data_IF_275368068354
#
_entry.id   IF_275368068354
#
_cell.length_a   1.000
_cell.length_b   1.000
_cell.length_c   1.000
_cell.angle_alpha   90.00
_cell.angle_beta   90.00
_cell.angle_gamma   90.00
#
_symmetry.space_group_name_H-M   'P 1'
#
loop_
_entity.id
_entity.type
_entity.pdbx_description
1 polymer ?
#
# COMPACT_ATOMS: atom_id res chain seq x y z
N UNK A 1 -14.21 10.31 -15.22
CA UNK A 1 -13.24 9.30 -15.43
C UNK A 1 -12.08 9.57 -14.41
N UNK A 2 -11.75 10.83 -14.81
CA UNK A 2 -10.08 10.99 -14.21
C UNK A 2 -9.98 10.63 -12.40
N UNK A 3 -10.70 10.56 -11.56
CA UNK A 3 -10.90 10.53 -10.67
C UNK A 3 -10.67 8.77 -9.48
N UNK A 4 -11.51 7.97 -10.74
CA UNK A 4 -11.63 6.47 -10.61
C UNK A 4 -10.30 5.82 -11.04
N UNK A 5 -10.05 6.57 -12.49
CA UNK A 5 -8.27 6.45 -12.94
C UNK A 5 -6.84 6.68 -11.86
N UNK A 6 -7.78 7.77 -11.32
CA UNK A 6 -6.26 8.10 -10.25
C UNK A 6 -6.22 7.47 -9.27
N UNK A 7 -7.14 6.83 -8.60
CA UNK A 7 -7.47 5.80 -7.67
C UNK A 7 -7.05 4.38 -8.34
N UNK A 8 -7.61 3.65 -8.95
CA UNK A 8 -6.70 2.65 -9.22
C UNK A 8 -5.42 2.32 -9.71
N UNK A 9 -4.87 3.62 -10.12
CA UNK A 9 -3.35 3.77 -10.23
C UNK A 9 -2.83 3.75 -8.93
N UNK A 10 -3.31 4.55 -8.12
CA UNK A 10 -2.77 4.61 -6.52
C UNK A 10 -2.63 3.32 -5.60
N UNK A 11 -3.79 2.44 -6.03
CA UNK A 11 -3.97 1.54 -5.30
C UNK A 11 -3.63 -0.03 -5.95
N UNK A 12 -3.16 0.01 -7.16
CA UNK A 12 -2.56 -1.13 -8.10
C UNK A 12 -1.31 -1.10 -8.25
N UNK A 13 -0.53 -2.51 -7.85
CA UNK A 13 0.51 -2.52 -8.15
C UNK A 13 1.12 -2.08 -9.60
N UNK A 14 2.43 -1.81 -9.47
CA UNK A 14 2.82 -1.18 -11.04
C UNK A 14 4.00 -2.08 -10.93
N UNK A 15 3.98 -2.42 -12.19
CA UNK A 15 5.63 -3.46 -12.78
C UNK A 15 6.34 -2.65 -12.63
N UNK A 16 7.09 -1.76 -12.71
CA UNK A 16 7.72 -0.72 -12.60
C UNK A 16 8.22 -0.65 -11.32
N UNK A 17 7.70 -0.78 -10.06
CA UNK A 17 8.44 -0.77 -8.47
C UNK A 17 7.39 -1.91 -8.00
N UNK A 18 6.93 -3.02 -8.70
CA UNK A 18 6.62 -4.13 -7.58
C UNK A 18 5.66 -3.32 -6.57
N UNK A 19 5.29 -2.23 -6.16
CA UNK A 19 4.64 -2.33 -4.88
C UNK A 19 3.24 -0.78 -5.57
N UNK A 20 1.96 -0.35 -5.23
CA UNK A 20 1.22 0.13 -4.92
C UNK A 20 1.93 1.74 -4.81
N UNK A 21 1.49 2.52 -5.45
CA UNK A 21 2.05 3.67 -5.38
C UNK A 21 1.68 4.95 -3.96
N UNK A 22 0.33 3.82 -3.35
CA UNK A 22 -0.46 4.39 -2.18
C UNK A 22 0.42 3.77 -0.86
N UNK A 23 0.89 2.58 -0.87
CA UNK A 23 2.13 2.00 -0.01
C UNK A 23 3.14 2.58 0.18
N UNK A 24 3.86 3.34 -0.94
CA UNK A 24 5.08 4.15 -1.03
C UNK A 24 4.95 5.32 -0.15
N UNK A 25 3.54 5.96 -0.08
CA UNK A 25 3.26 7.14 0.29
C UNK A 25 3.05 6.80 1.90
N UNK A 26 2.03 6.02 2.16
CA UNK A 26 1.90 5.74 3.25
C UNK A 26 2.21 4.79 4.17
N UNK A 27 2.61 3.89 3.78
CA UNK A 27 3.44 3.02 3.95
C UNK A 27 2.83 1.49 4.55
N UNK A 28 1.58 1.35 3.90
CA UNK A 28 0.02 0.20 4.19
C UNK A 28 -0.37 0.57 2.52
N UNK A 29 -1.06 -0.68 2.80
CA UNK A 29 -2.05 -0.54 1.40
C UNK A 29 -3.42 0.07 1.47
N UNK A 30 -3.97 0.78 1.08
CA UNK A 30 -5.26 1.87 0.87
C UNK A 30 -6.33 0.46 1.12
N UNK A 31 -6.95 0.83 2.25
CA UNK A 31 -8.39 0.44 2.66
C UNK A 31 -9.50 0.79 1.31
N UNK A 32 -9.80 0.06 0.64
CA UNK A 32 -11.09 -0.20 -0.54
C UNK A 32 -12.14 0.27 -0.26
N UNK A 33 -12.66 1.21 -0.56
CA UNK A 33 -14.31 1.49 -0.18
C UNK A 33 -15.46 -0.07 -0.15
N UNK A 34 -15.19 -0.73 -1.45
CA UNK A 34 -15.72 -2.30 -1.34
C UNK A 34 -15.21 -2.97 -0.43
N UNK A 35 -14.18 -3.13 0.59
CA UNK A 35 -13.68 -3.80 1.65
C UNK A 35 -14.27 -3.32 2.75
N UNK A 36 -14.56 -2.28 3.08
CA UNK A 36 -15.66 -1.55 4.09
C UNK A 36 -17.21 -1.94 3.85
N UNK A 37 -17.83 -1.78 2.61
CA UNK A 37 -18.96 -2.37 2.35
C UNK A 37 -19.10 -3.17 2.61
N UNK A 38 -18.34 -4.23 1.96
CA UNK A 38 -18.20 -5.80 2.19
C UNK A 38 -17.97 -6.28 3.58
N UNK A 39 -17.59 -5.54 4.62
CA UNK A 39 -16.39 -5.59 5.75
C UNK A 39 -16.07 -6.62 5.51
N UNK A 40 -14.57 -6.93 4.59
CA UNK A 40 -13.51 -7.22 4.28
C UNK A 40 -13.04 -7.93 5.64
N UNK A 41 -12.36 -9.43 5.78
CA UNK A 41 -11.39 -9.48 6.55
C UNK A 41 -10.86 -9.13 7.23
N UNK A 42 -10.04 -7.94 6.78
CA UNK A 42 -9.15 -6.87 7.37
C UNK A 42 -9.68 -5.21 8.29
N UNK A 43 -10.76 -5.43 7.49
CA UNK A 43 -11.83 -4.44 8.12
C UNK A 43 -12.07 -5.18 9.98
N UNK A 44 -12.33 -6.93 9.85
CA UNK A 44 -13.01 -7.35 10.88
C UNK A 44 -11.94 -7.03 11.69
N UNK A 45 -11.08 -7.45 11.51
CA UNK A 45 -9.69 -7.87 12.05
C UNK A 45 -9.08 -6.64 12.61
N UNK A 46 -9.18 -5.25 11.80
CA UNK A 46 -8.79 -4.14 12.56
C UNK A 46 -10.03 -3.59 13.96
N UNK A 47 -11.06 -4.16 13.49
CA UNK A 47 -12.28 -3.28 14.37
C UNK A 47 -12.42 -4.06 15.56
N UNK A 48 -11.97 -5.23 15.82
CA UNK A 48 -11.96 -5.73 17.26
C UNK A 48 -10.56 -5.57 17.71
N UNK A 49 -9.66 -4.53 17.36
CA UNK A 49 -8.50 -4.38 17.60
C UNK A 49 -8.35 -3.28 18.86
N UNK A 50 -7.87 -3.07 19.78
CA UNK A 50 -7.93 -2.12 21.09
C UNK A 50 -6.91 -1.17 20.37
N UNK A 51 -6.94 0.36 20.49
CA UNK A 51 -6.65 1.42 20.00
C UNK A 51 -4.94 1.23 20.70
N UNK A 52 -4.37 1.01 21.55
CA UNK A 52 -3.33 0.51 21.99
C UNK A 52 -2.37 -0.41 20.66
N UNK A 53 -3.10 -1.64 20.51
CA UNK A 53 -3.07 -2.47 19.17
C UNK A 53 -2.55 -2.11 18.27
N UNK A 54 -3.68 -1.80 17.65
CA UNK A 54 -3.68 -0.88 16.11
C UNK A 54 -2.25 0.01 15.92
N UNK A 55 -2.50 1.02 17.04
CA UNK A 55 -1.22 1.61 17.39
C UNK A 55 0.04 1.12 17.12
N UNK A 56 0.27 -0.14 17.86
CA UNK A 56 1.40 -0.79 17.70
C UNK A 56 1.69 -1.48 16.51
N UNK A 57 0.88 -1.72 15.93
CA UNK A 57 0.34 -2.73 14.24
C UNK A 57 0.70 -1.12 13.21
N UNK A 58 0.62 0.15 13.70
CA UNK A 58 0.84 1.10 12.50
C UNK A 58 2.39 1.37 12.67
N UNK A 59 2.95 1.29 14.02
CA UNK A 59 3.89 1.58 14.17
C UNK A 59 5.37 0.48 13.33
N UNK A 60 4.48 -0.67 13.65
CA UNK A 60 5.52 -1.35 12.86
C UNK A 60 5.71 -1.35 11.32
N UNK A 61 4.39 -1.01 10.75
CA UNK A 61 4.27 -1.27 9.14
C UNK A 61 5.31 0.43 8.45
N UNK A 62 4.88 1.69 9.43
CA UNK A 62 6.00 2.66 9.24
C UNK A 62 7.45 2.76 9.54
N UNK A 63 7.79 1.61 10.13
CA UNK A 63 8.88 0.65 10.43
C UNK A 63 9.55 0.28 9.41
N UNK A 64 9.07 -0.30 9.09
CA UNK A 64 9.22 -0.82 7.45
C UNK A 64 9.17 0.13 6.38
N UNK A 65 8.93 1.32 6.16
CA UNK A 65 8.43 2.33 5.58
C UNK A 65 9.57 2.56 4.12
N UNK A 66 10.82 2.51 4.89
CA UNK A 66 12.10 3.28 4.11
C UNK A 66 12.49 2.19 3.62
N UNK A 67 12.24 0.27 4.10
CA UNK A 67 12.85 -1.09 3.37
C UNK A 67 11.83 -1.31 1.83
N UNK A 68 10.84 -0.86 2.39
CA UNK A 68 9.37 -1.37 0.98
C UNK A 68 10.11 0.26 -0.33
N UNK A 69 10.58 1.40 -0.16
CA UNK A 69 10.91 2.16 -0.69
C UNK A 69 11.84 2.18 -2.05
N UNK A 70 12.91 1.48 -0.96
CA UNK A 70 14.07 1.31 -0.84
C UNK A 70 14.42 0.41 -2.23
N UNK A 71 13.32 -1.15 -2.03
CA UNK A 71 13.06 -2.24 -2.60
C UNK A 71 12.42 -1.49 -3.86
N UNK A 72 11.14 -0.49 -4.01
CA UNK A 72 10.75 0.08 -5.22
C UNK A 72 11.70 0.49 -5.90
N UNK A 73 12.52 1.50 -5.23
CA UNK A 73 13.58 2.27 -6.13
C UNK A 73 14.48 0.96 -6.37
N UNK A 74 15.03 0.08 -6.46
CA UNK A 74 16.12 -0.73 -6.89
C UNK A 74 15.15 -1.41 -8.00
N UNK A 75 13.97 -2.38 -7.90
CA UNK A 75 13.24 -2.35 -9.15
C UNK A 75 12.65 -1.80 -9.96
N UNK A 76 12.73 -0.31 -9.78
CA UNK A 76 12.60 0.65 -10.58
C UNK A 76 13.61 0.58 -11.51
N UNK A 77 14.98 0.83 -10.56
CA UNK A 77 16.37 0.74 -11.96
C UNK A 77 16.38 -0.23 -12.84
N UNK A 78 15.85 -1.12 -11.86
CA UNK A 78 15.93 -3.10 -13.26
C UNK A 78 15.21 -2.57 -14.26
N UNK A 79 13.52 -2.29 -13.51
CA UNK A 79 12.43 -1.91 -15.02
C UNK A 79 13.27 -1.09 -15.87
N UNK A 80 13.78 -0.01 -15.88
CA UNK A 80 14.36 0.94 -16.47
C UNK A 80 15.16 0.31 -17.14
N UNK A 81 16.22 -0.07 -17.11
CA UNK A 81 17.54 -0.60 -17.74
C UNK A 81 16.69 -1.96 -18.79
N UNK A 82 15.92 -2.64 -18.10
CA UNK A 82 15.33 -3.73 -19.30
C UNK A 82 14.62 -2.83 -20.68
N UNK A 83 14.19 -1.76 -20.16
CA UNK A 83 12.97 -0.91 -21.54
C UNK A 83 13.95 0.05 -21.90
N UNK A 84 15.35 -0.09 -21.69
CA UNK A 84 16.73 0.91 -22.79
C UNK A 84 16.76 -0.38 -23.45
#
# INVERSE_FOLDING_TARGET
>A
MLPYALLAYRTSIRTSTGATPYSLVYGMEAVLPIEVEIRSMRILAEAELAEAEWAKQRYEQLNLIDEKRLKALCHGQCYQQRMA
#
